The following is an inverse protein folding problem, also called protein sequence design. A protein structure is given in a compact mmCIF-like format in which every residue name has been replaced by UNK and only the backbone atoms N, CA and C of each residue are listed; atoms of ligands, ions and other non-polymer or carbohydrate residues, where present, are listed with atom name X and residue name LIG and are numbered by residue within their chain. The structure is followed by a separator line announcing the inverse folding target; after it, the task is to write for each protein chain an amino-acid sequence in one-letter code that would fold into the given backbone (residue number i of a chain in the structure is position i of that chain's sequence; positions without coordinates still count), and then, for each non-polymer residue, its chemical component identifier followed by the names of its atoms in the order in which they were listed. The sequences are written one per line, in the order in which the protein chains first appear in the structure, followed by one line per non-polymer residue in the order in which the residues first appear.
data_IF_648051398539
#
_entry.id   IF_648051398539
#
_cell.length_a   1.000
_cell.length_b   1.000
_cell.length_c   1.000
_cell.angle_alpha   90.00
_cell.angle_beta   90.00
_cell.angle_gamma   90.00
#
_symmetry.space_group_name_H-M   'P 1'
#
loop_
_entity.id
_entity.type
_entity.pdbx_description
1 polymer ?
#
# COMPACT_ATOMS: atom_id res chain seq x y z
N UNK A 1 19.43 -24.91 30.30
CA UNK A 1 18.40 -23.86 30.55
C UNK A 1 18.52 -22.46 29.37
N UNK A 2 17.57 -22.90 28.62
CA UNK A 2 18.38 -21.75 27.31
C UNK A 2 16.62 -21.43 26.44
N UNK A 3 15.82 -20.82 27.28
CA UNK A 3 14.49 -20.62 26.83
C UNK A 3 14.20 -18.83 26.98
N UNK A 4 15.47 -18.01 27.46
CA UNK A 4 14.87 -16.62 27.49
C UNK A 4 15.80 -15.43 27.25
N UNK A 5 16.12 -15.96 25.80
CA UNK A 5 16.22 -14.64 24.62
C UNK A 5 15.63 -15.26 23.55
N UNK A 6 14.67 -15.98 23.25
CA UNK A 6 13.79 -16.11 22.08
C UNK A 6 12.46 -14.92 22.17
N UNK A 7 12.26 -14.96 23.54
CA UNK A 7 10.64 -13.82 23.76
C UNK A 7 11.08 -12.68 23.37
N UNK A 8 12.31 -11.95 24.18
CA UNK A 8 12.43 -10.67 23.91
C UNK A 8 12.79 -10.02 22.66
N UNK A 9 13.65 -11.24 21.88
CA UNK A 9 13.55 -10.30 20.73
C UNK A 9 12.46 -10.40 19.62
N UNK A 10 11.49 -11.39 19.29
CA UNK A 10 9.97 -11.22 19.21
C UNK A 10 9.17 -10.45 19.57
N UNK A 11 9.23 -9.84 20.80
CA UNK A 11 8.85 -8.71 21.45
C UNK A 11 9.13 -7.19 21.16
N UNK A 12 10.32 -7.22 20.96
CA UNK A 12 10.98 -5.71 20.46
C UNK A 12 11.29 -5.78 19.17
N UNK A 13 11.09 -6.78 18.38
CA UNK A 13 10.78 -6.50 16.74
C UNK A 13 9.33 -5.97 16.21
N UNK A 14 8.55 -6.86 17.14
CA UNK A 14 6.83 -6.36 16.73
C UNK A 14 6.70 -5.08 17.46
N UNK A 15 7.07 -4.26 18.13
CA UNK A 15 6.78 -3.20 18.93
C UNK A 15 7.73 -2.52 17.55
N UNK A 16 9.12 -2.48 17.21
CA UNK A 16 9.87 -1.50 16.42
C UNK A 16 8.63 -1.66 15.16
N UNK A 17 7.76 -2.61 14.56
CA UNK A 17 6.91 -2.95 13.63
C UNK A 17 5.91 -2.19 13.86
N UNK A 18 5.39 -1.78 14.70
CA UNK A 18 4.19 -1.27 14.98
C UNK A 18 4.85 0.19 14.88
N UNK A 19 5.72 0.50 15.53
CA UNK A 19 6.03 2.18 15.51
C UNK A 19 5.98 2.55 14.19
N UNK A 20 6.77 1.90 13.14
CA UNK A 20 6.78 2.00 11.75
C UNK A 20 5.51 1.97 11.19
N UNK A 21 4.62 1.61 11.38
CA UNK A 21 3.31 1.15 10.23
C UNK A 21 2.67 2.58 11.12
N UNK A 22 2.45 2.93 12.47
CA UNK A 22 1.96 4.31 12.97
C UNK A 22 2.74 5.69 12.70
N UNK A 23 4.07 5.56 12.56
CA UNK A 23 4.79 6.83 11.54
C UNK A 23 4.69 6.74 10.32
N UNK A 24 3.98 5.71 9.47
CA UNK A 24 3.61 5.51 8.08
C UNK A 24 1.76 5.87 8.17
N UNK A 25 1.35 5.74 9.26
CA UNK A 25 -0.08 5.85 9.31
C UNK A 25 -0.36 7.69 9.31
N UNK A 26 0.70 8.37 10.28
CA UNK A 26 0.91 9.39 10.44
C UNK A 26 1.66 10.28 9.12
N UNK A 27 2.23 9.73 8.37
CA UNK A 27 2.63 10.25 7.13
C UNK A 27 1.61 10.14 5.78
N UNK A 28 0.61 9.34 6.29
CA UNK A 28 -0.53 9.36 5.03
C UNK A 28 -1.37 9.78 4.84
N UNK A 29 -1.78 10.86 5.71
CA UNK A 29 -2.97 11.81 6.27
C UNK A 29 -3.30 12.33 4.65
N UNK A 30 -2.77 12.46 3.57
CA UNK A 30 -3.01 13.49 2.18
C UNK A 30 -3.67 12.27 1.23
N UNK A 31 -3.60 10.81 2.05
CA UNK A 31 -4.06 9.87 1.14
C UNK A 31 -5.04 8.23 1.42
N UNK A 32 -6.23 8.59 2.24
CA UNK A 32 -7.12 8.21 2.94
C UNK A 32 -6.85 6.78 2.90
N UNK A 33 -7.23 6.48 1.64
CA UNK A 33 -7.29 4.48 1.14
C UNK A 33 -5.77 3.98 1.91
N UNK A 34 -4.76 4.78 1.84
CA UNK A 34 -3.50 4.25 2.30
C UNK A 34 -3.13 3.99 4.08
N UNK A 35 -4.11 5.22 4.58
CA UNK A 35 -4.09 5.34 5.76
C UNK A 35 -4.80 4.47 6.36
N UNK A 36 -6.34 3.86 5.88
CA UNK A 36 -7.23 3.00 6.29
C UNK A 36 -6.62 1.42 6.04
N UNK A 37 -5.47 1.17 4.66
CA UNK A 37 -4.91 0.13 4.91
C UNK A 37 -4.11 -0.15 5.91
N UNK A 38 -3.24 0.58 6.11
CA UNK A 38 -1.98 1.00 7.61
C UNK A 38 -3.00 0.56 8.88
N UNK A 39 -3.75 1.06 8.81
CA UNK A 39 -4.53 0.65 9.88
C UNK A 39 -4.92 -0.42 10.47
N UNK A 40 -5.91 -1.24 9.62
CA UNK A 40 -6.15 -2.61 9.53
C UNK A 40 -4.84 -3.35 9.39
N UNK A 41 -3.55 -2.34 8.72
CA UNK A 41 -2.53 -4.27 8.89
C UNK A 41 -1.72 -4.09 10.74
N UNK A 42 -2.14 -2.82 11.45
CA UNK A 42 -1.78 -2.29 12.63
C UNK A 42 -2.69 -3.43 13.02
N UNK A 43 -4.10 -3.85 13.00
CA UNK A 43 -5.23 -3.82 13.74
C UNK A 43 -4.66 -5.69 13.55
N UNK A 44 -4.59 -6.40 12.51
CA UNK A 44 -3.75 -7.64 12.16
C UNK A 44 -3.11 -7.83 13.10
N UNK A 45 -1.97 -7.37 12.43
CA UNK A 45 -0.37 -7.36 13.52
C UNK A 45 -1.12 -7.20 14.88
N UNK A 46 -1.81 -6.39 16.03
CA UNK A 46 -2.64 -7.10 16.89
C UNK A 46 -2.94 -8.05 17.46
N UNK A 47 -3.51 -8.32 16.54
CA UNK A 47 -4.92 -9.39 16.52
C UNK A 47 -4.05 -11.28 16.67
N UNK A 48 -3.27 -10.95 15.77
CA UNK A 48 -2.23 -12.21 15.59
C UNK A 48 -1.43 -12.00 16.93
N UNK A 49 -1.29 -11.62 17.68
CA UNK A 49 -0.34 -11.43 19.22
C UNK A 49 -1.43 -12.27 19.77
N UNK A 50 -2.36 -11.56 19.85
CA UNK A 50 -3.41 -12.48 20.76
C UNK A 50 -4.30 -13.83 20.76
N UNK A 51 -3.87 -14.12 19.34
CA UNK A 51 -4.41 -15.46 19.12
C UNK A 51 -3.45 -16.48 19.40
N UNK A 52 -4.47 -17.60 20.14
CA UNK A 52 -3.57 -19.08 20.54
C UNK A 52 -3.36 -19.90 19.53
N UNK A 53 -4.24 -20.21 18.66
CA UNK A 53 -4.30 -21.32 18.00
C UNK A 53 -3.38 -20.96 16.61
N UNK A 54 -3.04 -21.63 15.79
CA UNK A 54 -2.68 -21.72 14.47
C UNK A 54 -1.47 -20.26 14.21
N UNK A 55 -0.60 -20.04 15.72
CA UNK A 55 0.39 -18.62 15.83
C UNK A 55 0.76 -18.68 15.17
N UNK A 56 1.55 -19.15 13.83
CA UNK A 56 2.75 -19.45 12.93
C UNK A 56 1.80 -18.94 11.93
N UNK A 57 0.88 -19.39 11.39
CA UNK A 57 0.29 -19.00 10.38
C UNK A 57 -0.29 -17.67 10.57
N UNK A 58 -0.68 -17.06 11.75
CA UNK A 58 -1.64 -16.15 11.76
C UNK A 58 -0.06 -14.69 12.03
N UNK A 59 1.02 -15.71 12.25
CA UNK A 59 1.96 -14.42 12.38
C UNK A 59 2.95 -14.23 10.79
N UNK A 60 2.58 -15.57 10.22
CA UNK A 60 3.04 -15.18 8.47
C UNK A 60 1.90 -14.50 8.07
N UNK A 61 0.66 -14.43 8.18
CA UNK A 61 -0.29 -13.47 7.47
C UNK A 61 0.12 -11.61 7.78
N UNK A 62 0.29 -11.89 9.22
CA UNK A 62 0.79 -10.40 10.10
C UNK A 62 2.10 -9.89 9.27
N UNK A 63 3.07 -11.10 9.04
CA UNK A 63 4.52 -10.55 8.44
C UNK A 63 4.32 -10.01 7.20
N UNK A 64 3.31 -11.02 6.37
CA UNK A 64 2.53 -10.55 4.86
C UNK A 64 1.90 -9.36 4.83
N UNK A 65 0.98 -9.31 5.29
CA UNK A 65 0.43 -7.89 5.86
C UNK A 65 1.17 -6.58 6.08
N UNK A 66 2.20 -6.24 6.77
CA UNK A 66 3.34 -5.25 7.06
C UNK A 66 4.20 -5.47 5.68
N UNK A 67 4.48 -6.80 5.07
CA UNK A 67 5.87 -6.63 3.82
C UNK A 67 4.49 -6.11 2.42
N UNK A 68 3.53 -6.20 2.57
CA UNK A 68 2.47 -5.17 1.42
C UNK A 68 2.30 -3.84 1.81
N UNK A 69 2.17 -3.85 2.81
CA UNK A 69 1.49 -2.03 2.80
C UNK A 69 3.40 -1.36 2.45
N UNK A 70 4.53 -1.87 2.87
CA UNK A 70 5.66 -1.40 2.57
C UNK A 70 6.03 -1.32 0.86
N UNK A 71 5.15 -2.53 0.35
CA UNK A 71 5.61 -2.47 -1.08
C UNK A 71 4.58 -1.63 -2.15
N UNK A 72 3.37 -1.27 -0.83
CA UNK A 72 2.36 0.16 -1.51
C UNK A 72 3.14 1.21 -1.59
N UNK A 73 3.76 1.49 -0.38
CA UNK A 73 4.05 2.79 -0.40
C UNK A 73 5.84 2.94 -0.92
N UNK A 74 6.60 1.47 -1.15
CA UNK A 74 7.37 2.19 -2.23
C UNK A 74 6.80 2.32 -3.73
N UNK A 75 6.09 1.95 -4.06
CA UNK A 75 5.31 2.07 -5.73
C UNK A 75 4.43 3.31 -5.73
N UNK A 76 4.26 3.94 -4.53
CA UNK A 76 3.51 4.93 -4.56
C UNK A 76 4.13 6.27 -3.79
N UNK A 77 5.78 6.01 -3.46
CA UNK A 77 6.26 7.12 -3.50
C UNK A 77 6.62 8.70 -4.08
N UNK A 78 6.48 8.47 -5.55
CA UNK A 78 6.34 9.36 -6.28
C UNK A 78 5.66 9.80 -7.31
N UNK A 79 4.26 9.52 -6.19
CA UNK A 79 3.05 10.26 -6.84
C UNK A 79 2.68 11.35 -5.78
N UNK A 80 2.66 12.40 -6.14
CA UNK A 80 2.85 13.49 -5.43
C UNK A 80 1.46 14.00 -4.95
N UNK A 81 0.80 14.03 -6.12
CA UNK A 81 -0.82 14.89 -6.84
C UNK A 81 -2.02 13.82 -6.57
N UNK A 82 -2.00 12.57 -7.01
CA UNK A 82 -3.31 11.96 -6.82
C UNK A 82 -3.02 10.68 -7.56
N UNK A 83 -3.06 9.37 -6.98
CA UNK A 83 -2.90 8.06 -7.84
C UNK A 83 -3.87 7.97 -8.86
N UNK A 84 -3.55 7.43 -10.07
CA UNK A 84 -4.52 7.01 -10.75
C UNK A 84 -5.54 6.22 -10.34
N UNK A 85 -7.19 6.33 -10.99
CA UNK A 85 -8.34 6.18 -10.77
C UNK A 85 -7.89 3.98 -10.38
N UNK A 86 -7.86 3.77 -11.54
CA UNK A 86 -7.23 2.02 -10.85
C UNK A 86 -6.37 1.56 -10.22
N UNK A 87 -5.65 2.98 -9.58
CA UNK A 87 -4.51 1.73 -8.62
C UNK A 87 -5.58 2.42 -7.35
N UNK A 88 -6.37 3.43 -7.24
CA UNK A 88 -6.66 3.61 -5.80
C UNK A 88 -8.02 2.43 -5.74
N UNK A 89 -8.56 1.93 -6.81
CA UNK A 89 -9.63 0.67 -6.51
C UNK A 89 -8.87 0.05 -5.97
N UNK A 90 -7.72 -0.49 -6.64
CA UNK A 90 -6.75 -1.57 -6.05
C UNK A 90 -6.48 -1.56 -4.58
N UNK A 91 -6.03 -0.36 -4.22
CA UNK A 91 -5.88 0.11 -2.47
C UNK A 91 -6.88 -0.18 -2.02
N UNK A 92 -8.47 -0.20 -2.22
CA UNK A 92 -9.85 -0.38 -1.82
C UNK A 92 -9.97 -1.91 -1.85
N UNK A 93 -9.55 -2.55 -2.80
CA UNK A 93 -9.53 -4.18 -2.66
C UNK A 93 -8.67 -4.69 -1.54
N UNK A 94 -7.55 -3.84 -1.70
CA UNK A 94 -6.69 -4.41 -0.49
C UNK A 94 -6.87 -3.98 0.93
N UNK A 95 -8.02 -2.67 0.87
CA UNK A 95 -8.71 -2.65 2.55
C UNK A 95 -9.08 -4.14 2.97
N UNK A 96 -10.37 -3.83 1.78
CA UNK A 96 -11.75 -5.04 1.98
C UNK A 96 -10.76 -6.00 2.46
N UNK A 97 -9.80 -6.57 1.57
CA UNK A 97 -9.58 -8.05 1.92
C UNK A 97 -8.92 -7.87 3.98
N UNK A 98 -8.37 -6.45 4.40
CA UNK A 98 -7.80 -6.79 5.49
C UNK A 98 -9.08 -6.79 6.19
N UNK A 99 -9.88 -6.14 6.32
CA UNK A 99 -11.32 -6.24 6.79
C UNK A 99 -11.55 -7.88 7.21
N UNK A 100 -11.65 -8.05 6.32
CA UNK A 100 -12.05 -10.04 6.07
C UNK A 100 -11.21 -10.71 7.24
N UNK A 101 -9.77 -10.06 6.86
CA UNK A 101 -8.87 -11.34 7.96
C UNK A 101 -8.95 -10.77 9.35
N UNK A 102 -8.70 -9.37 9.71
CA UNK A 102 -9.69 -9.12 10.77
C UNK A 102 -10.55 -9.79 11.57
N UNK A 103 -11.62 -9.81 10.17
CA UNK A 103 -12.66 -10.71 11.00
C UNK A 103 -12.83 -11.91 11.58
N UNK A 104 -11.65 -12.42 10.37
CA UNK A 104 -11.09 -13.94 10.73
C UNK A 104 -10.27 -13.87 12.09
N UNK A 105 -9.43 -13.12 12.11
CA UNK A 105 -8.58 -13.29 13.95
C UNK A 105 -9.18 -13.17 14.78
N UNK A 106 -10.14 -11.88 14.61
CA UNK A 106 -11.55 -12.06 15.67
C UNK A 106 -12.31 -13.19 16.31
N UNK A 107 -12.26 -13.97 15.44
CA UNK A 107 -13.04 -15.43 14.89
C UNK A 107 -12.17 -16.06 15.90
N UNK A 108 -10.88 -16.35 15.45
CA UNK A 108 -10.34 -16.97 15.94
C UNK A 108 -10.02 -16.83 17.56
N UNK A 109 -9.75 -15.60 17.52
CA UNK A 109 -9.54 -15.41 19.12
C UNK A 109 -10.63 -15.31 20.05
N UNK A 110 -12.08 -16.27 19.92
CA UNK A 110 -13.17 -16.20 20.26
C UNK A 110 -13.14 -17.78 20.63
N UNK A 111 -12.68 -18.36 19.45
CA UNK A 111 -12.62 -19.87 20.02
C UNK A 111 -12.42 -20.73 20.85
N UNK A 112 -12.97 -21.51 21.23
CA UNK A 112 -12.51 -22.24 22.54
C UNK A 112 -11.64 -23.38 22.06
N UNK A 113 -10.57 -24.03 23.08
CA UNK A 113 -9.29 -25.10 22.54
C UNK A 113 -10.17 -26.61 22.28
N UNK A 114 -11.07 -26.91 22.33
CA UNK A 114 -12.53 -27.78 22.00
C UNK A 114 -12.59 -27.47 20.31
N UNK A 115 -12.79 -25.94 19.83
CA UNK A 115 -13.45 -26.12 18.21
C UNK A 115 -11.93 -25.71 17.98
N UNK A 116 -11.54 -25.29 18.34
CA UNK A 116 -9.75 -24.72 17.58
C UNK A 116 -9.45 -26.44 17.26
N UNK A 117 -9.15 -27.20 17.90
CA UNK A 117 -8.79 -28.82 17.10
C UNK A 117 -9.56 -29.34 16.02
N UNK A 118 -11.00 -29.08 16.69
CA UNK A 118 -12.05 -29.61 15.68
C UNK A 118 -11.66 -29.35 14.50
N UNK A 119 -11.58 -27.32 14.13
CA UNK A 119 -11.55 -27.13 13.03
C UNK A 119 -10.29 -26.58 12.42
N UNK A 120 -8.86 -27.41 12.98
CA UNK A 120 -7.51 -26.73 12.58
C UNK A 120 -7.58 -27.17 10.99
N UNK A 121 -8.18 -27.75 10.62
CA UNK A 121 -7.67 -27.85 8.97
C UNK A 121 -8.28 -26.95 7.96
N UNK A 122 -9.46 -26.61 8.33
CA UNK A 122 -10.27 -25.35 8.17
C UNK A 122 -9.47 -24.04 8.35
N UNK A 123 -8.99 -24.25 9.60
CA UNK A 123 -8.58 -22.59 9.93
C UNK A 123 -7.12 -22.59 9.14
N UNK A 124 -6.62 -23.54 9.37
CA UNK A 124 -5.64 -23.72 8.19
C UNK A 124 -5.36 -23.33 6.75
N UNK A 125 -6.40 -24.01 6.24
CA UNK A 125 -6.45 -23.61 4.82
C UNK A 125 -7.10 -22.15 4.48
N UNK A 126 -8.00 -21.67 5.37
CA UNK A 126 -8.50 -20.03 5.69
C UNK A 126 -6.97 -19.51 5.07
N UNK A 127 -6.71 -19.56 6.45
CA UNK A 127 -5.00 -19.04 6.63
C UNK A 127 -4.32 -18.68 5.32
N UNK A 128 -4.18 -20.25 4.08
CA UNK A 128 -3.19 -20.31 3.36
C UNK A 128 -3.66 -19.49 2.16
N UNK A 129 -5.49 -19.21 1.94
CA UNK A 129 -6.17 -18.56 1.28
C UNK A 129 -5.36 -17.42 1.27
N UNK A 130 -6.23 -16.53 2.48
CA UNK A 130 -6.08 -14.95 2.42
C UNK A 130 -4.11 -14.94 1.76
N UNK A 131 -3.17 -15.73 2.53
CA UNK A 131 -2.27 -16.05 2.08
C UNK A 131 -1.81 -15.34 0.46
N UNK A 132 -2.54 -16.69 -0.01
CA UNK A 132 -2.59 -16.39 -1.83
C UNK A 132 -3.79 -15.06 -2.12
N UNK A 133 -5.23 -14.90 -1.38
CA UNK A 133 -5.54 -13.25 -2.32
C UNK A 133 -4.51 -12.01 -1.80
N UNK A 134 -3.92 -12.11 -0.79
CA UNK A 134 -2.77 -11.04 -0.99
C UNK A 134 -2.16 -10.98 -1.79
N UNK A 135 -1.80 -11.99 -2.05
CA UNK A 135 -0.19 -12.17 -3.16
C UNK A 135 -1.37 -11.68 -4.56
N UNK A 136 -2.20 -12.36 -4.64
CA UNK A 136 -3.33 -11.70 -5.93
C UNK A 136 -3.42 -10.07 -5.96
N UNK A 137 -3.91 -9.32 -4.92
CA UNK A 137 -4.47 -8.37 -4.36
C UNK A 137 -3.12 -7.09 -5.15
N UNK A 138 -1.99 -8.04 -4.53
CA UNK A 138 -0.76 -6.98 -4.25
C UNK A 138 0.05 -7.19 -6.21
N UNK A 139 -0.32 -8.19 -6.95
CA UNK A 139 -0.17 -8.25 -8.01
C UNK A 139 -1.13 -7.84 -9.20
N UNK A 140 -2.19 -7.45 -8.88
CA UNK A 140 -2.89 -6.74 -9.47
C UNK A 140 -3.03 -4.84 -9.05
N UNK A 141 -2.57 -4.64 -7.90
CA UNK A 141 -2.03 -3.44 -7.39
C UNK A 141 -0.91 -3.13 -8.35
N UNK A 142 -0.09 -3.56 -8.50
CA UNK A 142 1.51 -3.65 -9.24
C UNK A 142 1.59 -3.68 -10.79
N UNK A 143 0.34 -4.63 -11.62
CA UNK A 143 -0.06 -4.68 -12.81
C UNK A 143 -0.65 -2.95 -12.92
N UNK A 144 -1.80 -2.86 -12.34
CA UNK A 144 -2.19 -1.04 -12.53
C UNK A 144 -1.58 -0.22 -12.43
N UNK A 145 -0.63 -0.26 -11.58
CA UNK A 145 0.85 0.80 -11.36
C UNK A 145 1.66 0.95 -12.36
N UNK A 146 1.82 0.02 -13.01
CA UNK A 146 3.25 -0.24 -14.20
C UNK A 146 1.95 0.42 -15.32
N UNK A 147 1.22 0.11 -15.51
CA UNK A 147 0.11 0.41 -16.55
C UNK A 147 -0.43 1.62 -16.44
N UNK A 148 -0.49 2.51 -15.38
CA UNK A 148 -0.60 3.60 -15.07
C UNK A 148 0.36 4.65 -15.61
N UNK A 149 1.69 4.20 -15.00
CA UNK A 149 2.99 4.75 -15.08
C UNK A 149 3.44 4.88 -16.99
N UNK A 150 3.30 3.58 -17.63
CA UNK A 150 3.03 3.76 -19.37
C UNK A 150 2.36 4.45 -19.70
N UNK A 151 1.14 4.97 -19.42
CA UNK A 151 0.03 5.35 -20.12
C UNK A 151 0.56 7.06 -19.75
N UNK A 152 0.79 7.12 -18.29
CA UNK A 152 1.50 8.67 -18.07
C UNK A 152 3.09 8.86 -19.36
N UNK A 153 3.76 7.80 -19.09
CA UNK A 153 5.26 8.14 -19.97
C UNK A 153 4.47 8.31 -21.73
N UNK A 154 4.31 7.73 -22.17
CA UNK A 154 2.98 7.83 -23.53
C UNK A 154 2.31 9.52 -23.95
N UNK A 155 1.36 9.43 -22.76
CA UNK A 155 1.14 10.95 -23.16
C UNK A 155 2.07 12.28 -22.67
N UNK A 156 2.70 11.78 -22.00
CA UNK A 156 4.46 12.80 -21.81
C UNK A 156 4.89 12.84 -22.57
N UNK A 157 5.48 11.85 -23.88
CA UNK A 157 5.98 11.96 -25.09
C UNK A 157 5.32 12.57 -26.33
N UNK A 158 3.67 12.38 -26.56
CA UNK A 158 2.47 12.48 -27.46
C UNK A 158 2.76 14.40 -27.70
N UNK A 159 2.72 14.19 -25.98
CA UNK A 159 2.61 16.47 -25.76
C UNK A 159 3.48 16.56 -26.33
N UNK A 160 4.73 15.73 -25.86
CA UNK A 160 6.18 16.52 -26.57
C UNK A 160 6.20 16.67 -28.02
N UNK A 161 5.85 15.78 -28.91
CA UNK A 161 5.82 15.78 -30.11
C UNK A 161 4.94 16.78 -30.18
N UNK A 162 3.84 16.75 -29.92
CA UNK A 162 2.54 18.21 -30.60
C UNK A 162 3.49 19.26 -30.57
N UNK A 163 3.97 19.26 -28.84
CA UNK A 163 4.53 20.80 -29.05
C UNK A 163 5.91 21.01 -29.94
N UNK A 164 6.75 20.48 -30.04
CA UNK A 164 7.89 20.33 -31.31
C UNK A 164 7.25 20.89 -32.74
N UNK A 165 5.94 20.07 -32.87
CA UNK A 165 5.32 20.48 -33.99
C UNK A 165 4.78 21.71 -34.27
N UNK A 166 4.50 22.39 -33.30
CA UNK A 166 3.72 23.73 -33.12
C UNK A 166 4.50 24.57 -33.89
N UNK A 167 3.92 25.69 -34.49
CA UNK A 167 4.54 27.07 -34.96
C UNK A 167 4.83 27.67 -34.09
N UNK A 168 5.81 29.23 -34.28
CA UNK A 168 6.28 30.10 -33.51
C UNK A 168 5.06 30.67 -32.84
N UNK A 169 4.26 31.15 -33.43
CA UNK A 169 2.93 31.94 -33.22
C UNK A 169 2.17 30.64 -31.99
N UNK A 170 1.88 29.51 -32.28
CA UNK A 170 1.16 28.82 -30.95
C UNK A 170 2.05 28.50 -30.11
N UNK A 171 3.13 28.19 -30.26
CA UNK A 171 4.04 28.60 -29.24
C UNK A 171 4.15 29.86 -28.23
N UNK A 172 3.91 30.92 -29.05
CA UNK A 172 4.04 31.99 -28.38
C UNK A 172 2.20 32.75 -27.70
N UNK A 173 1.22 31.62 -28.13
CA UNK A 173 -0.04 31.59 -27.90
C UNK A 173 0.26 31.15 -26.27
N UNK A 174 0.65 29.22 -26.05
CA UNK A 174 0.83 28.55 -25.21
C UNK A 174 1.32 29.30 -24.25
N UNK A 175 2.37 29.98 -24.65
CA UNK A 175 3.06 31.11 -23.30
C UNK A 175 2.30 32.47 -22.76
N UNK A 176 1.78 32.85 -23.45
CA UNK A 176 0.59 33.60 -22.91
C UNK A 176 -0.26 33.42 -21.54
N UNK A 177 -1.05 32.06 -22.61
CA UNK A 177 -1.97 31.25 -21.52
C UNK A 177 -1.22 30.47 -20.36
N UNK A 178 -0.46 30.26 -20.15
CA UNK A 178 0.13 29.71 -19.09
C UNK A 178 0.60 31.32 -18.51
N UNK A 179 0.88 32.04 -18.75
CA UNK A 179 1.75 33.38 -18.12
C UNK A 179 0.80 33.84 -17.41
N UNK A 180 -0.80 33.85 -17.54
CA UNK A 180 -1.82 34.40 -17.16
C UNK A 180 -2.74 33.21 -15.95
N UNK A 181 -1.96 32.02 -15.81
CA UNK A 181 -2.49 31.17 -15.09
C UNK A 181 -1.53 30.55 -13.81
N UNK A 182 -0.35 31.05 -14.34
CA UNK A 182 0.82 30.71 -13.35
C UNK A 182 1.86 31.85 -12.82
N UNK A 183 1.94 32.33 -11.29
CA UNK A 183 2.36 33.45 -10.74
C UNK A 183 4.48 33.42 -11.28
N UNK A 184 4.96 34.31 -11.35
CA UNK A 184 5.85 34.44 -12.66
C UNK A 184 7.62 34.07 -12.00
N UNK A 185 7.07 33.37 -10.99
CA UNK A 185 8.50 32.39 -10.22
C UNK A 185 9.48 31.46 -10.15
N UNK A 186 8.09 30.59 -11.32
CA UNK A 186 8.39 29.19 -11.86
C UNK A 186 8.88 28.94 -12.90
N UNK A 187 8.64 29.76 -14.11
CA UNK A 187 8.85 30.21 -15.13
C UNK A 187 10.32 30.26 -15.59
N UNK A 188 11.20 30.77 -14.67
CA UNK A 188 12.77 30.62 -15.11
C UNK A 188 13.61 29.41 -15.07
N UNK A 189 13.15 28.44 -13.94
CA UNK A 189 13.79 26.99 -14.46
C UNK A 189 13.80 25.98 -15.56
N UNK A 190 12.37 26.57 -16.52
CA UNK A 190 12.72 25.84 -17.92
C UNK A 190 12.87 26.27 -18.74
N UNK A 191 13.69 27.63 -18.81
CA UNK A 191 14.46 28.09 -19.72
C UNK A 191 15.90 28.02 -19.79
N UNK A 192 16.59 27.32 -19.14
CA UNK A 192 18.38 27.06 -18.84
C UNK A 192 18.75 25.74 -19.31
N UNK A 193 17.84 24.81 -20.00
CA UNK A 193 17.84 23.83 -20.86
C UNK A 193 17.71 23.77 -22.30
N UNK A 194 17.95 24.73 -22.97
CA UNK A 194 18.08 24.87 -24.33
C UNK A 194 19.17 25.91 -24.60
#
# INVERSE_FOLDING_TARGET
MRRVRSTRVTSNAFAATKVTLKAIQASTDAFPPLKSVVSAVILVLELSQQVKSNKKECDHIAKRSTQLVQDILRQTKDFNVALPAEVEESVVQIEELFEEIEKFFKELKKENFLEQIARQDRNKSQVEEYGRLMDEAMLHFSFNMELSLHRLHRESATAVLAVSQMSESEHLQLLTQIRGKVPFVQVARYLTII
#
